data_IF_577818445150
#
_entry.id   IF_577818445150
#
_cell.length_a   1.000
_cell.length_b   1.000
_cell.length_c   1.000
_cell.angle_alpha   90.00
_cell.angle_beta   90.00
_cell.angle_gamma   90.00
#
_symmetry.space_group_name_H-M   'P 1'
#
loop_
_entity.id
_entity.type
_entity.pdbx_description
1 polymer ?
#
# COMPACT_ATOMS: atom_id res chain seq x y z
N UNK A 1 24.59 -2.97 15.01
CA UNK A 1 23.71 -2.38 15.96
C UNK A 1 22.40 -2.20 15.70
N UNK A 2 21.85 -3.07 16.65
CA UNK A 2 20.02 -3.48 16.54
C UNK A 2 19.34 -2.36 17.15
N UNK A 3 18.51 -1.38 16.67
CA UNK A 3 17.98 -0.62 16.65
C UNK A 3 16.28 -1.16 17.06
N UNK A 4 16.25 -2.12 17.01
CA UNK A 4 14.78 -2.73 17.03
C UNK A 4 14.08 -2.72 18.49
N UNK A 5 13.12 -2.15 18.66
CA UNK A 5 11.97 -1.80 19.64
C UNK A 5 10.98 -2.47 19.88
N UNK A 6 10.35 -3.43 20.54
CA UNK A 6 9.16 -3.74 20.66
C UNK A 6 7.93 -2.86 20.72
N UNK A 7 7.15 -2.98 19.58
CA UNK A 7 5.79 -2.38 19.59
C UNK A 7 4.98 -3.16 19.96
N UNK A 8 3.54 -2.47 20.55
CA UNK A 8 2.46 -2.89 20.76
C UNK A 8 1.70 -3.35 19.63
N UNK A 9 0.89 -4.31 20.07
CA UNK A 9 0.35 -5.03 18.27
C UNK A 9 -0.71 -4.97 18.09
N UNK A 10 -0.96 -3.58 17.32
CA UNK A 10 -2.26 -2.86 17.14
C UNK A 10 -3.21 -3.68 16.14
N UNK A 11 -4.39 -3.96 16.26
CA UNK A 11 -5.18 -4.40 15.56
C UNK A 11 -5.30 -4.14 14.16
N UNK A 12 -5.48 -5.03 12.83
CA UNK A 12 -5.60 -4.95 11.80
C UNK A 12 -7.02 -4.07 11.17
N UNK A 13 -7.62 -3.60 11.95
CA UNK A 13 -8.71 -3.35 12.15
C UNK A 13 -9.46 -2.16 11.42
N UNK A 14 -8.58 -1.12 11.26
CA UNK A 14 -8.23 0.15 10.59
C UNK A 14 -8.30 0.30 8.48
N UNK A 15 -9.48 0.67 8.32
CA UNK A 15 -10.11 0.60 7.12
C UNK A 15 -9.39 1.79 6.40
N UNK A 16 -8.92 1.47 5.33
CA UNK A 16 -8.54 2.68 3.88
C UNK A 16 -9.25 3.30 3.65
N UNK A 17 -10.20 2.71 3.63
CA UNK A 17 -11.68 3.28 3.20
C UNK A 17 -12.23 5.03 3.65
N UNK A 18 -11.66 4.83 5.19
CA UNK A 18 -11.95 5.82 6.49
C UNK A 18 -10.13 6.86 6.30
N UNK A 19 -9.56 5.99 5.89
CA UNK A 19 -7.92 7.03 6.08
C UNK A 19 -7.84 7.75 4.53
N UNK A 20 -8.25 6.78 2.91
CA UNK A 20 -8.40 7.69 1.91
C UNK A 20 -9.32 7.55 0.87
N UNK A 21 -10.46 8.59 1.45
CA UNK A 21 -11.80 8.30 0.98
C UNK A 21 -12.11 8.78 -0.20
N UNK A 22 -11.24 9.45 -0.86
CA UNK A 22 -11.13 9.67 -2.10
C UNK A 22 -10.70 8.59 -3.26
N UNK A 23 -10.16 7.54 -2.73
CA UNK A 23 -9.59 6.65 -3.14
C UNK A 23 -10.28 5.68 -3.81
N UNK A 24 -10.40 4.84 -5.03
CA UNK A 24 -10.91 3.56 -5.01
C UNK A 24 -10.62 2.61 -4.34
N UNK A 25 -11.76 1.40 -4.70
CA UNK A 25 -11.09 -0.35 -4.54
C UNK A 25 -9.89 -0.41 -4.52
N UNK A 26 -9.10 0.06 -5.87
CA UNK A 26 -8.29 -0.36 -6.55
C UNK A 26 -7.11 0.35 -6.11
N UNK A 27 -7.17 1.72 -6.08
CA UNK A 27 -6.05 2.26 -5.75
C UNK A 27 -5.90 2.29 -4.35
N UNK A 28 -6.52 1.75 -3.37
CA UNK A 28 -6.56 0.99 -1.91
C UNK A 28 -5.86 0.08 -1.73
N UNK A 29 -6.11 -1.00 -2.72
CA UNK A 29 -5.36 -2.27 -3.02
C UNK A 29 -3.56 -1.90 -3.39
N UNK A 30 -3.76 -1.02 -4.24
CA UNK A 30 -1.60 -0.45 -4.81
C UNK A 30 -1.16 -0.06 -3.80
N UNK A 31 -1.89 1.15 -2.61
CA UNK A 31 -1.30 1.49 -1.47
C UNK A 31 -1.61 0.73 0.10
N UNK A 32 -2.29 -0.51 -0.08
CA UNK A 32 -1.94 -1.49 0.78
C UNK A 32 -0.22 -2.67 0.08
N UNK A 33 -0.51 -2.70 -0.83
CA UNK A 33 0.80 -2.83 -1.34
C UNK A 33 2.14 -2.30 -1.27
N UNK A 34 1.89 -0.95 -1.16
CA UNK A 34 3.27 -0.20 -1.40
C UNK A 34 3.43 0.25 0.21
N UNK A 35 2.85 0.07 1.35
CA UNK A 35 2.93 0.20 2.60
C UNK A 35 3.11 -0.97 3.18
N UNK A 36 3.50 -2.12 2.63
CA UNK A 36 3.66 -3.51 3.41
C UNK A 36 5.28 -3.22 4.88
N UNK A 37 5.16 -3.22 5.64
CA UNK A 37 6.50 -3.01 6.66
C UNK A 37 7.28 -4.17 6.24
N UNK A 38 7.07 -4.97 5.84
CA UNK A 38 8.09 -6.18 5.14
C UNK A 38 8.62 -5.90 3.86
N UNK A 39 9.42 -4.98 3.63
CA UNK A 39 10.30 -4.34 2.50
C UNK A 39 10.78 -5.77 1.49
N UNK A 40 10.85 -6.41 1.84
CA UNK A 40 10.66 -8.07 0.94
C UNK A 40 9.20 -8.04 -0.05
N UNK A 41 8.16 -7.74 0.87
CA UNK A 41 6.95 -7.82 0.52
C UNK A 41 5.98 -7.05 -0.06
N UNK A 42 6.80 -5.68 -0.17
CA UNK A 42 6.52 -4.36 -0.15
C UNK A 42 6.51 -4.34 -2.04
N UNK A 43 5.77 -4.05 -2.81
CA UNK A 43 5.37 -4.07 -4.46
C UNK A 43 6.76 -2.70 -5.40
N UNK A 44 7.64 -3.35 -5.80
CA UNK A 44 8.26 -2.43 -6.94
C UNK A 44 7.94 -1.34 -7.81
N UNK A 45 8.75 -0.48 -7.95
CA UNK A 45 7.95 0.84 -8.56
C UNK A 45 7.79 -0.11 -10.18
N UNK A 46 8.09 -1.02 -10.70
CA UNK A 46 7.75 -2.05 -12.04
C UNK A 46 6.64 -1.95 -11.91
N UNK A 47 6.17 -3.52 -11.05
CA UNK A 47 5.15 -3.80 -10.22
C UNK A 47 3.95 -2.77 -10.14
N UNK A 48 4.05 -1.67 -9.71
CA UNK A 48 3.37 -1.25 -9.45
C UNK A 48 2.68 0.41 -10.56
N UNK A 49 3.15 0.20 -11.72
CA UNK A 49 2.89 1.25 -12.78
C UNK A 49 2.31 -0.09 -13.78
N UNK A 50 2.63 -1.24 -13.29
CA UNK A 50 1.76 -2.51 -14.00
C UNK A 50 0.24 -2.40 -13.47
N UNK A 51 -0.23 -2.03 -12.11
CA UNK A 51 -0.84 -2.30 -11.23
C UNK A 51 -2.41 -2.21 -12.35
N UNK A 52 -3.59 -2.69 -11.64
CA UNK A 52 -4.77 -2.34 -12.64
C UNK A 52 -5.54 -0.89 -11.89
N UNK A 53 -4.76 -0.33 -11.51
CA UNK A 53 -4.98 1.33 -10.98
C UNK A 53 -4.35 2.33 -11.54
N UNK A 54 -3.55 2.02 -13.09
CA UNK A 54 -3.10 2.76 -14.10
C UNK A 54 -3.55 2.39 -15.25
N UNK A 55 -4.67 1.23 -15.18
CA UNK A 55 -5.09 0.42 -16.72
C UNK A 55 -6.12 1.42 -17.30
N UNK A 56 -6.46 2.27 -16.99
CA UNK A 56 -7.13 3.68 -17.49
C UNK A 56 -6.43 4.94 -17.81
N UNK A 57 -5.23 4.87 -17.61
CA UNK A 57 -4.10 6.24 -17.31
C UNK A 57 -3.64 6.19 -18.86
N UNK A 58 -4.05 7.11 -19.69
CA UNK A 58 -3.47 7.75 -21.22
C UNK A 58 -2.26 8.17 -20.79
N UNK A 59 -1.16 7.63 -21.16
CA UNK A 59 0.13 8.47 -20.54
C UNK A 59 -0.10 9.10 -21.97
N UNK A 60 -0.47 11.06 -21.48
CA UNK A 60 0.20 11.97 -22.35
C UNK A 60 1.08 11.77 -23.64
#
# INVERSE_FOLDING_TARGET
>A
MNNYKPYPMYPDTTSLVNVVPKLNATGRSLLQNLLTCNPIQCISAEEALQHPYFSNFCPL
#
